data_IF_920284352131
#
_entry.id   IF_920284352131
#
_cell.length_a   1.000
_cell.length_b   1.000
_cell.length_c   1.000
_cell.angle_alpha   90.00
_cell.angle_beta   90.00
_cell.angle_gamma   90.00
#
_symmetry.space_group_name_H-M   'P 1'
#
loop_
_entity.id
_entity.type
_entity.pdbx_description
1 polymer ?
#
# COMPACT_ATOMS: atom_id res chain seq x y z
N UNK A 1 6.11 11.87 -9.36
CA UNK A 1 6.29 10.25 -9.07
C UNK A 1 5.42 9.87 -7.67
N UNK A 2 5.85 10.23 -6.75
CA UNK A 2 5.61 9.28 -5.76
C UNK A 2 3.98 9.94 -5.02
N UNK A 3 4.00 11.20 -5.13
CA UNK A 3 2.86 12.16 -4.38
C UNK A 3 1.37 11.78 -5.88
N UNK A 4 1.95 11.34 -7.05
CA UNK A 4 1.23 11.13 -9.05
C UNK A 4 0.58 9.92 -7.81
N UNK A 5 1.09 9.00 -8.12
CA UNK A 5 0.52 7.76 -7.88
C UNK A 5 -0.31 7.98 -6.33
N UNK A 6 0.02 8.17 -5.13
CA UNK A 6 -0.79 8.49 -3.70
C UNK A 6 -1.77 9.21 -4.00
N UNK A 7 -1.75 10.38 -5.04
CA UNK A 7 -3.04 10.83 -5.38
C UNK A 7 -4.50 10.00 -6.19
N UNK A 8 -4.02 9.05 -7.08
CA UNK A 8 -4.21 8.45 -8.00
C UNK A 8 -4.60 7.03 -6.97
N UNK A 9 -4.29 6.73 -6.46
CA UNK A 9 -4.29 5.80 -5.51
C UNK A 9 -5.58 6.40 -4.34
N UNK A 10 -5.43 7.60 -3.93
CA UNK A 10 -7.19 8.20 -2.99
C UNK A 10 -8.01 8.42 -3.57
N UNK A 11 -8.24 8.96 -4.96
CA UNK A 11 -8.66 9.09 -5.82
C UNK A 11 -9.54 7.80 -6.48
N UNK A 12 -9.07 6.75 -6.52
CA UNK A 12 -9.13 5.74 -6.35
C UNK A 12 -10.42 4.73 -5.25
N UNK A 13 -9.35 4.85 -3.96
CA UNK A 13 -10.41 4.56 -3.02
C UNK A 13 -11.86 5.14 -2.92
N UNK A 14 -11.77 6.66 -2.63
CA UNK A 14 -12.54 7.33 -2.88
C UNK A 14 -14.10 7.06 -4.10
N UNK A 15 -13.28 6.55 -4.98
CA UNK A 15 -14.37 6.02 -5.71
C UNK A 15 -15.20 4.55 -5.67
N UNK A 16 -14.47 3.94 -4.70
CA UNK A 16 -14.84 2.75 -4.87
C UNK A 16 -14.70 2.23 -2.98
N UNK A 17 -15.31 3.34 -2.10
CA UNK A 17 -15.20 2.87 -1.05
C UNK A 17 -16.00 1.91 0.13
N UNK A 18 -16.70 1.76 -1.00
CA UNK A 18 -18.06 -0.38 -0.49
C UNK A 18 -16.87 -1.21 -0.46
N UNK A 19 -16.00 -1.67 -1.62
CA UNK A 19 -15.01 -2.34 -1.72
C UNK A 19 -13.83 -2.05 -0.75
N UNK A 20 -13.04 -0.88 -0.73
CA UNK A 20 -12.17 -1.15 0.41
C UNK A 20 -12.72 -1.19 1.96
N UNK A 21 -13.77 -1.01 2.13
CA UNK A 21 -14.74 -1.09 3.30
C UNK A 21 -14.74 -2.42 3.80
N UNK A 22 -15.36 -3.27 2.54
CA UNK A 22 -15.24 -4.61 2.76
C UNK A 22 -14.32 -5.40 2.94
N UNK A 23 -12.91 -4.95 2.42
CA UNK A 23 -11.44 -5.73 2.44
C UNK A 23 -11.06 -5.20 3.79
N UNK A 24 -11.52 -4.36 4.37
CA UNK A 24 -10.88 -3.55 5.73
C UNK A 24 -11.67 -4.60 6.80
N UNK A 25 -12.83 -4.97 6.48
CA UNK A 25 -14.03 -5.55 7.70
C UNK A 25 -13.56 -6.92 7.60
N UNK A 26 -12.94 -7.46 6.27
CA UNK A 26 -13.46 -8.66 6.03
C UNK A 26 -11.65 -9.83 6.02
N UNK A 27 -10.97 -8.59 6.11
CA UNK A 27 -9.37 -9.62 6.46
C UNK A 27 -9.47 -9.88 7.60
N UNK A 28 -10.19 -9.49 9.04
CA UNK A 28 -9.99 -9.83 10.14
C UNK A 28 -11.60 -10.78 10.54
N UNK A 29 -12.60 -10.78 9.50
CA UNK A 29 -13.96 -10.92 9.85
C UNK A 29 -13.81 -12.51 10.13
N UNK A 30 -15.43 -13.10 10.56
CA UNK A 30 -15.37 -14.50 10.69
C UNK A 30 -15.53 -15.48 9.90
N UNK A 31 -15.27 -14.95 8.36
CA UNK A 31 -15.27 -15.87 7.65
C UNK A 31 -13.59 -16.60 7.19
N UNK A 32 -13.75 -17.82 7.27
CA UNK A 32 -12.06 -18.60 7.29
C UNK A 32 -11.73 -18.62 5.77
N UNK A 33 -12.24 -18.40 4.79
CA UNK A 33 -12.73 -18.44 3.38
C UNK A 33 -12.03 -17.05 2.52
N UNK A 34 -13.20 -16.34 3.39
CA UNK A 34 -12.82 -14.79 2.68
C UNK A 34 -11.44 -14.23 3.19
N UNK A 35 -11.13 -14.65 4.42
CA UNK A 35 -10.33 -13.78 4.95
C UNK A 35 -8.88 -14.79 4.27
N UNK A 36 -8.49 -15.52 3.90
CA UNK A 36 -7.53 -16.36 2.96
C UNK A 36 -7.68 -16.09 1.97
N UNK A 37 -8.80 -15.60 1.21
CA UNK A 37 -8.90 -15.11 -0.33
C UNK A 37 -8.41 -13.97 -0.22
N UNK A 38 -8.45 -13.00 1.16
CA UNK A 38 -8.33 -11.82 0.71
C UNK A 38 -6.42 -11.70 0.99
N UNK A 39 -5.62 -12.54 1.70
CA UNK A 39 -4.62 -12.81 2.46
C UNK A 39 -3.65 -12.97 0.89
N UNK A 40 -4.56 -13.93 0.56
CA UNK A 40 -3.59 -14.29 -1.03
C UNK A 40 -3.47 -13.42 -1.87
N UNK A 41 -4.61 -12.75 -2.13
CA UNK A 41 -4.69 -11.35 -3.05
C UNK A 41 -3.34 -10.17 -2.48
N UNK A 42 -3.68 -9.81 -1.49
CA UNK A 42 -2.32 -9.27 -0.75
C UNK A 42 -1.16 -9.78 -1.14
N UNK A 43 -0.74 -10.93 -0.88
CA UNK A 43 0.28 -11.71 -1.12
C UNK A 43 0.68 -11.31 -2.83
N UNK A 44 -0.43 -12.10 -3.22
CA UNK A 44 -0.03 -11.76 -5.03
C UNK A 44 0.13 -10.27 -5.65
N UNK A 45 -0.80 -9.48 -4.77
CA UNK A 45 -0.31 -7.97 -5.04
C UNK A 45 0.85 -7.42 -4.47
N UNK A 46 1.79 -7.90 -3.50
CA UNK A 46 2.91 -7.56 -3.03
C UNK A 46 4.06 -8.37 -4.10
N UNK A 47 3.38 -9.62 -4.42
CA UNK A 47 4.75 -10.17 -5.69
C UNK A 47 4.56 -9.24 -6.73
N UNK A 48 3.32 -9.13 -7.37
CA UNK A 48 3.49 -8.30 -8.51
C UNK A 48 4.16 -6.47 -8.36
N UNK A 49 4.13 -5.98 -7.35
CA UNK A 49 5.04 -5.15 -7.33
C UNK A 49 6.20 -5.15 -6.86
N UNK A 50 6.72 -6.27 -6.44
CA UNK A 50 7.84 -6.68 -6.23
C UNK A 50 8.74 -7.12 -7.72
N UNK A 51 8.13 -7.29 -8.71
CA UNK A 51 8.63 -7.91 -9.79
C UNK A 51 8.46 -6.11 -10.38
N UNK A 52 7.60 -5.63 -10.30
CA UNK A 52 7.79 -4.07 -10.90
C UNK A 52 8.95 -3.49 -10.13
N UNK A 53 9.42 -3.67 -8.81
CA UNK A 53 10.65 -2.98 -8.51
C UNK A 53 11.70 -3.03 -8.89
N UNK A 54 12.04 -4.81 -9.12
CA UNK A 54 13.17 -5.43 -9.63
C UNK A 54 13.32 -4.55 -10.48
N UNK A 55 12.61 -3.87 -11.80
CA UNK A 55 13.10 -3.25 -12.59
C UNK A 55 13.56 -1.98 -12.59
N UNK A 56 13.52 -1.17 -11.12
CA UNK A 56 13.84 0.00 -10.97
C UNK A 56 15.57 -0.18 -10.65
N UNK A 57 16.36 0.71 -11.81
CA UNK A 57 17.54 0.94 -11.66
C UNK A 57 18.34 1.13 -10.37
N UNK A 58 17.19 2.39 -9.85
CA UNK A 58 17.53 2.81 -8.10
C UNK A 58 17.83 1.63 -7.32
N UNK A 59 17.41 0.87 -7.59
CA UNK A 59 17.08 0.26 -6.52
C UNK A 59 17.75 -1.99 -6.36
N UNK A 60 19.00 -1.86 -7.70
CA UNK A 60 19.53 -2.63 -7.81
C UNK A 60 19.79 -3.30 -6.60
N UNK A 61 20.79 -2.65 -5.70
CA UNK A 61 21.46 -3.53 -4.56
C UNK A 61 20.58 -4.18 -3.91
N UNK A 62 18.90 -4.17 -3.92
CA UNK A 62 18.02 -4.93 -3.29
C UNK A 62 18.10 -6.97 -3.64
N UNK A 63 18.36 -7.31 -3.24
CA UNK A 63 17.91 -8.72 -3.25
C UNK A 63 16.62 -9.30 -3.91
N UNK A 64 16.17 -10.40 -3.64
CA UNK A 64 14.88 -11.05 -4.07
C UNK A 64 14.15 -10.54 -2.91
N UNK A 65 14.63 -10.97 -1.72
CA UNK A 65 14.25 -11.11 -0.57
C UNK A 65 13.80 -10.15 0.07
N UNK A 66 14.64 -8.61 0.16
CA UNK A 66 15.08 -7.33 0.31
C UNK A 66 13.71 -6.99 -0.71
N UNK A 67 13.50 -6.98 -1.67
CA UNK A 67 12.81 -6.34 -2.82
C UNK A 67 11.41 -6.92 -2.66
N UNK A 68 10.99 -8.00 -2.30
CA UNK A 68 9.50 -8.69 -1.97
C UNK A 68 9.30 -7.70 -0.26
N UNK A 69 9.89 -7.90 0.63
CA UNK A 69 9.87 -7.35 1.73
C UNK A 69 9.51 -5.88 1.95
N UNK A 70 10.33 -5.09 1.46
CA UNK A 70 9.73 -4.20 0.78
C UNK A 70 7.97 -3.81 -0.07
N UNK A 71 8.05 -4.18 -1.35
CA UNK A 71 7.19 -4.20 -2.34
C UNK A 71 5.95 -5.04 -0.77
N UNK A 72 6.13 -5.55 0.56
CA UNK A 72 5.14 -5.87 0.93
C UNK A 72 5.11 -5.13 2.05
N UNK A 73 5.85 -4.15 2.45
CA UNK A 73 5.83 -2.81 3.27
C UNK A 73 5.16 -1.86 2.62
N UNK A 74 5.18 -1.72 1.21
CA UNK A 74 4.41 -0.73 0.83
C UNK A 74 2.73 -1.28 0.60
N UNK A 75 2.65 -2.31 0.59
CA UNK A 75 1.27 -2.77 -0.26
C UNK A 75 0.40 -2.81 1.27
N UNK A 76 1.11 -3.01 2.53
CA UNK A 76 0.35 -3.62 3.72
C UNK A 76 0.21 -1.69 4.16
N UNK A 77 1.25 -0.70 3.96
CA UNK A 77 1.14 0.44 4.44
C UNK A 77 -0.14 1.25 3.70
N UNK A 78 -0.29 0.82 2.33
CA UNK A 78 -1.46 1.59 1.20
C UNK A 78 -2.89 0.73 1.68
N UNK A 79 -2.95 -0.44 1.73
CA UNK A 79 -4.00 -1.12 2.45
C UNK A 79 -4.78 -0.63 3.83
N UNK A 80 -3.68 -0.04 4.96
CA UNK A 80 -3.95 0.60 5.52
C UNK A 80 -4.58 1.85 5.67
N UNK A 81 -3.84 2.47 4.62
CA UNK A 81 -4.34 4.04 4.31
C UNK A 81 -5.74 3.61 3.77
N UNK A 82 -6.12 2.73 3.04
CA UNK A 82 -7.60 3.10 2.52
C UNK A 82 -8.30 2.88 3.10
N UNK A 83 -8.11 2.11 4.51
CA UNK A 83 -9.41 1.78 5.72
C UNK A 83 -9.62 3.09 6.22
N UNK A 84 -8.28 4.22 6.96
CA UNK A 84 -8.25 5.32 7.27
C UNK A 84 -9.25 6.48 6.93
N UNK A 85 -8.72 6.10 4.97
CA UNK A 85 -9.08 7.08 3.88
C UNK A 85 -10.55 6.96 4.16
N UNK A 86 -11.72 5.59 4.03
CA UNK A 86 -12.54 5.33 4.01
C UNK A 86 -13.31 5.93 5.26
N UNK A 87 -12.79 5.80 6.11
CA UNK A 87 -13.39 6.37 7.84
C UNK A 87 -13.48 8.07 7.74
N UNK A 88 -12.38 8.36 7.17
CA UNK A 88 -12.44 10.10 7.44
C UNK A 88 -12.66 10.66 6.33
N UNK A 89 -13.32 10.05 4.68
CA UNK A 89 -13.78 10.54 3.96
C UNK A 89 -14.75 11.80 3.94
N UNK A 90 -15.18 12.16 4.46
CA UNK A 90 -16.16 13.08 5.00
C UNK A 90 -15.03 14.74 5.64
N UNK A 91 -13.91 14.14 6.05
CA UNK A 91 -13.29 15.66 6.62
C UNK A 91 -12.47 15.81 5.22
N UNK A 92 -12.55 16.96 4.66
CA UNK A 92 -11.27 17.07 3.55
C UNK A 92 -10.13 17.51 4.22
N UNK A 93 -9.88 17.92 5.01
CA UNK A 93 -8.45 18.15 6.47
C UNK A 93 -8.27 17.32 6.52
N UNK A 94 -8.92 16.42 6.92
CA UNK A 94 -7.99 14.77 7.35
C UNK A 94 -7.63 13.85 6.32
N UNK A 95 -8.47 14.25 5.07
CA UNK A 95 -7.81 13.92 3.85
C UNK A 95 -6.46 14.35 3.51
N UNK A 96 -6.64 15.60 3.17
CA UNK A 96 -4.84 16.22 2.54
C UNK A 96 -4.18 15.91 3.97
N UNK A 97 -4.32 15.37 5.18
CA UNK A 97 -3.76 15.51 6.13
C UNK A 97 -3.29 13.99 5.84
N UNK A 98 -3.80 13.20 6.08
CA UNK A 98 -3.34 11.52 5.16
C UNK A 98 -2.68 11.30 3.97
N UNK A 99 -2.80 11.95 2.98
CA UNK A 99 -2.38 12.19 1.62
C UNK A 99 -0.75 12.28 1.71
N UNK A 100 -0.89 13.37 3.03
CA UNK A 100 0.56 14.41 3.05
C UNK A 100 1.41 13.37 3.93
N UNK A 101 0.75 12.50 5.13
CA UNK A 101 1.07 11.59 5.55
C UNK A 101 2.10 10.41 4.62
N UNK A 102 1.00 9.74 4.03
CA UNK A 102 1.11 8.68 3.17
C UNK A 102 2.14 9.06 2.01
N UNK A 103 2.45 10.36 1.53
CA UNK A 103 3.23 10.33 0.53
C UNK A 103 4.48 10.42 1.07
N UNK A 104 4.64 11.32 2.89
CA UNK A 104 5.71 11.06 3.54
C UNK A 104 6.25 9.59 3.63
N UNK A 105 5.58 9.06 4.36
CA UNK A 105 5.90 7.43 4.66
C UNK A 105 6.44 6.16 3.04
N UNK A 106 5.92 6.74 1.83
CA UNK A 106 6.25 6.39 0.38
C UNK A 106 7.76 6.61 0.06
N UNK A 107 7.71 7.87 0.41
CA UNK A 107 9.04 8.38 0.54
C UNK A 107 9.82 8.04 1.27
N UNK A 108 9.70 7.38 2.28
CA UNK A 108 10.24 7.09 3.55
C UNK A 108 11.36 5.52 2.87
N UNK A 109 10.18 4.67 3.17
CA UNK A 109 10.36 3.69 2.20
C UNK A 109 11.52 3.37 0.82
N UNK A 110 10.84 3.86 0.30
CA UNK A 110 11.95 4.04 -1.25
C UNK A 110 13.19 4.77 -0.81
N UNK A 111 13.41 6.09 0.59
CA UNK A 111 14.69 6.14 0.82
C UNK A 111 15.38 5.50 1.06
N UNK A 112 14.59 4.41 2.43
CA UNK A 112 15.56 3.33 3.15
C UNK A 112 16.34 2.73 2.42
N UNK A 113 15.44 2.06 1.08
CA UNK A 113 15.51 0.40 0.28
C UNK A 113 16.97 1.16 -0.95
N UNK A 114 17.07 2.62 -1.28
CA UNK A 114 18.19 2.91 -1.98
C UNK A 114 19.38 3.00 -0.79
N UNK A 115 19.35 2.66 0.45
CA UNK A 115 20.47 3.01 1.14
C UNK A 115 20.85 1.95 2.18
N UNK A 116 20.06 0.64 1.46
CA UNK A 116 20.10 -0.61 2.37
C UNK A 116 21.22 -1.25 2.00
N UNK A 117 21.77 -2.00 3.29
CA UNK A 117 23.21 -2.77 3.01
C UNK A 117 22.59 -3.62 3.93
N UNK A 118 22.39 -5.04 3.49
CA UNK A 118 22.12 -6.61 4.33
C UNK A 118 23.60 -6.92 5.24
#
# INVERSE_FOLDING_TARGET
MVESSVNIYFDYVLARRKEFLFCGREITGGSKAIRSALRLEVFAFSRELADDIAHIPKLKNLDDEDTFAMADLIVRAILTTAQDLVGISQYPEAVETLKLRTTKQMKMVLLGATHWQA
#
